data_IF_731079403718
#
_entry.id   IF_731079403718
#
_cell.length_a   1.000
_cell.length_b   1.000
_cell.length_c   1.000
_cell.angle_alpha   90.00
_cell.angle_beta   90.00
_cell.angle_gamma   90.00
#
_symmetry.space_group_name_H-M   'P 1'
#
loop_
_entity.id
_entity.type
_entity.pdbx_description
1 polymer ?
#
# COMPACT_ATOMS: atom_id res chain seq x y z
N UNK A 1 -16.55 10.87 -12.76
CA UNK A 1 -15.95 12.01 -11.21
C UNK A 1 -15.13 11.29 -10.59
N UNK A 2 -14.21 11.32 -10.51
CA UNK A 2 -13.33 10.34 -9.49
C UNK A 2 -13.82 10.67 -8.30
N UNK A 3 -13.59 9.49 -7.73
CA UNK A 3 -13.86 8.88 -6.45
C UNK A 3 -12.96 7.91 -5.77
N UNK A 4 -13.37 7.81 -4.60
CA UNK A 4 -13.06 6.63 -3.75
C UNK A 4 -13.74 5.74 -3.40
N UNK A 5 -14.47 5.33 -3.85
CA UNK A 5 -15.55 4.45 -3.60
C UNK A 5 -14.65 3.27 -4.80
N UNK A 6 -14.08 2.24 -4.56
CA UNK A 6 -13.34 1.41 -4.83
C UNK A 6 -13.86 0.27 -4.63
N UNK A 7 -14.86 -0.15 -4.05
CA UNK A 7 -15.35 -1.61 -3.38
C UNK A 7 -15.58 -2.58 -4.53
N UNK A 8 -15.66 -2.41 -5.89
CA UNK A 8 -15.82 -2.78 -7.01
C UNK A 8 -14.41 -3.64 -7.13
N UNK A 9 -13.35 -2.97 -6.83
CA UNK A 9 -12.12 -4.15 -7.13
C UNK A 9 -12.12 -4.91 -6.75
N UNK A 10 -12.35 -5.29 -5.45
CA UNK A 10 -12.36 -6.52 -4.58
C UNK A 10 -13.56 -7.66 -4.50
N UNK A 11 -13.64 -8.87 -3.75
CA UNK A 11 -14.53 -9.27 -3.56
C UNK A 11 -14.64 -9.79 -2.11
N UNK A 12 -15.74 -9.73 -1.66
CA UNK A 12 -15.69 -10.50 -0.06
C UNK A 12 -15.27 -11.86 0.14
N UNK A 13 -14.18 -12.13 1.50
CA UNK A 13 -14.08 -13.37 1.44
C UNK A 13 -15.61 -14.61 1.24
N UNK A 14 -16.88 -13.89 2.16
CA UNK A 14 -17.97 -14.59 2.43
C UNK A 14 -18.45 -15.20 1.01
N UNK A 15 -18.24 -14.64 -0.37
CA UNK A 15 -18.28 -14.49 -1.78
C UNK A 15 -17.92 -16.04 -2.58
N UNK A 16 -16.78 -16.00 -2.16
CA UNK A 16 -16.42 -17.00 -1.98
C UNK A 16 -15.95 -18.23 -1.85
N UNK A 17 -16.66 -19.13 -2.00
CA UNK A 17 -17.47 -20.32 -1.57
C UNK A 17 -16.00 -21.39 -0.78
N UNK A 18 -15.16 -20.74 0.10
CA UNK A 18 -13.68 -21.46 0.42
C UNK A 18 -14.14 -21.47 2.16
N UNK A 19 -13.74 -23.02 2.60
CA UNK A 19 -13.50 -23.37 4.04
C UNK A 19 -12.30 -22.51 4.18
N UNK A 20 -12.73 -21.15 4.92
CA UNK A 20 -11.57 -20.24 5.15
C UNK A 20 -10.93 -20.71 6.30
N UNK A 21 -11.88 -21.12 7.54
CA UNK A 21 -11.19 -21.34 9.02
C UNK A 21 -10.91 -22.87 8.75
N UNK A 22 -10.77 -23.79 8.14
CA UNK A 22 -9.91 -24.35 7.49
C UNK A 22 -8.96 -24.18 6.46
N UNK A 23 -8.63 -23.76 5.86
CA UNK A 23 -7.76 -23.06 5.14
C UNK A 23 -6.53 -21.92 5.77
N UNK A 24 -7.22 -21.12 6.70
CA UNK A 24 -6.38 -20.13 7.00
C UNK A 24 -5.81 -20.31 8.46
N UNK A 25 -4.45 -20.29 8.89
CA UNK A 25 -3.95 -20.41 9.99
C UNK A 25 -4.86 -19.23 11.28
N UNK A 26 -4.59 -19.73 12.75
CA UNK A 26 -5.13 -18.51 13.18
C UNK A 26 -4.14 -17.44 13.48
N UNK A 27 -3.49 -17.48 12.93
CA UNK A 27 -1.84 -16.57 13.27
C UNK A 27 -1.93 -16.13 14.68
N UNK A 28 -0.45 -15.37 14.66
CA UNK A 28 -0.24 -15.01 16.59
C UNK A 28 -1.06 -13.95 16.31
N UNK A 29 -1.30 -13.13 17.40
CA UNK A 29 -1.85 -11.47 17.51
C UNK A 29 -1.14 -10.85 17.43
N UNK A 30 -1.47 -9.72 16.46
CA UNK A 30 -1.18 -8.47 16.06
C UNK A 30 -0.75 -8.02 17.35
N UNK A 31 0.80 -7.47 17.00
CA UNK A 31 1.44 -6.63 18.22
C UNK A 31 0.72 -5.33 18.66
N UNK A 32 0.72 -5.00 19.34
CA UNK A 32 0.31 -3.49 19.83
C UNK A 32 1.10 -2.63 18.49
N UNK A 33 0.50 -2.02 17.70
CA UNK A 33 0.53 -0.97 16.40
C UNK A 33 0.84 0.98 17.30
N UNK A 34 1.91 0.95 17.27
CA UNK A 34 2.22 2.33 18.01
C UNK A 34 3.15 3.13 16.93
N UNK A 35 2.18 4.07 16.14
CA UNK A 35 2.72 5.29 15.36
C UNK A 35 3.69 6.02 15.81
N UNK A 36 4.62 6.55 15.15
CA UNK A 36 5.87 7.79 15.56
C UNK A 36 4.95 9.03 15.66
N UNK A 37 5.15 9.56 17.46
CA UNK A 37 4.41 11.07 17.72
C UNK A 37 5.57 12.40 16.76
N UNK A 38 6.26 11.64 15.96
CA UNK A 38 7.02 12.51 14.90
C UNK A 38 7.78 11.51 14.01
N UNK A 39 7.76 11.77 12.38
CA UNK A 39 9.14 11.14 11.63
C UNK A 39 10.53 11.05 11.73
N UNK A 40 10.99 10.20 11.65
CA UNK A 40 12.33 10.25 11.23
C UNK A 40 13.26 10.91 9.78
N UNK A 41 13.72 11.96 9.33
CA UNK A 41 13.86 12.15 8.47
C UNK A 41 15.17 11.50 7.80
N UNK A 42 14.45 11.16 6.19
CA UNK A 42 15.70 10.22 5.84
C UNK A 42 16.72 11.64 5.19
N UNK A 43 18.32 11.35 5.63
CA UNK A 43 19.29 12.14 5.25
C UNK A 43 19.96 12.16 4.21
N UNK A 44 19.52 10.41 3.41
CA UNK A 44 20.14 10.18 2.35
C UNK A 44 19.63 8.73 1.85
N UNK A 45 19.50 9.27 0.38
CA UNK A 45 18.47 8.50 -0.26
C UNK A 45 19.71 7.08 -1.14
N UNK A 46 19.07 6.37 -0.93
CA UNK A 46 19.74 4.89 -1.32
C UNK A 46 19.99 4.76 -2.68
N UNK A 47 19.25 5.98 -3.78
CA UNK A 47 19.52 6.29 -5.04
C UNK A 47 18.97 5.14 -6.07
N UNK A 48 18.13 3.91 -5.64
CA UNK A 48 17.88 2.65 -6.46
C UNK A 48 16.49 3.17 -7.29
N UNK A 49 15.70 2.87 -8.16
CA UNK A 49 15.47 3.16 -9.00
C UNK A 49 13.81 2.87 -8.85
N UNK A 50 12.75 3.67 -9.29
CA UNK A 50 11.67 2.97 -9.51
C UNK A 50 11.46 2.16 -11.00
N UNK A 51 11.04 1.24 -10.55
CA UNK A 51 10.53 0.19 -11.46
C UNK A 51 8.94 0.06 -11.27
N UNK A 52 8.67 -0.45 -13.11
CA UNK A 52 7.33 -0.52 -13.07
C UNK A 52 7.05 -2.08 -12.83
N UNK A 53 6.58 -2.25 -11.89
CA UNK A 53 6.03 -3.52 -11.55
C UNK A 53 4.51 -4.02 -11.73
N UNK A 54 3.92 -3.67 -12.93
CA UNK A 54 2.77 -3.91 -13.50
C UNK A 54 2.48 -5.36 -14.36
N UNK A 55 3.61 -5.87 -14.89
CA UNK A 55 3.85 -7.05 -15.51
C UNK A 55 4.27 -8.07 -14.53
N UNK A 56 4.78 -7.84 -13.16
CA UNK A 56 5.03 -8.76 -12.23
C UNK A 56 4.04 -9.04 -11.16
N UNK A 57 3.21 -8.41 -10.73
CA UNK A 57 2.15 -8.37 -9.90
C UNK A 57 0.85 -8.05 -10.47
N UNK A 58 -0.12 -8.90 -10.23
CA UNK A 58 -1.58 -8.02 -10.29
C UNK A 58 -1.87 -6.84 -9.82
N UNK A 59 -1.81 -5.45 -10.68
CA UNK A 59 -1.92 -4.29 -10.46
C UNK A 59 -3.69 -3.42 -10.29
N UNK A 60 -4.15 -3.15 -9.60
CA UNK A 60 -5.65 -3.09 -10.03
C UNK A 60 -5.66 -1.32 -10.21
N UNK A 61 -4.34 -0.32 -10.17
CA UNK A 61 -4.18 0.54 -10.75
C UNK A 61 -5.68 1.44 -10.35
N UNK A 62 -5.80 1.50 -8.11
CA UNK A 62 -6.91 1.79 -8.51
C UNK A 62 -7.49 3.43 -9.22
N UNK A 63 -6.66 4.51 -9.11
CA UNK A 63 -6.48 5.79 -8.75
C UNK A 63 -6.89 6.13 -10.61
N UNK A 64 -6.50 5.43 -11.49
CA UNK A 64 -6.58 5.47 -12.73
C UNK A 64 -7.68 4.84 -12.89
N UNK A 65 -8.39 4.17 -12.73
CA UNK A 65 -9.49 3.27 -13.09
C UNK A 65 -10.43 4.34 -12.34
N UNK A 66 -10.72 4.88 -10.96
CA UNK A 66 -11.13 5.60 -10.99
C UNK A 66 -11.32 7.14 -11.70
N UNK A 67 -10.25 7.49 -12.83
CA UNK A 67 -10.05 8.77 -13.34
C UNK A 67 -9.46 10.16 -12.65
N UNK A 68 -9.19 9.64 -11.37
CA UNK A 68 -8.02 10.66 -10.88
C UNK A 68 -7.32 11.80 -11.90
N UNK A 69 -7.17 13.01 -11.96
CA UNK A 69 -6.63 13.52 -13.09
C UNK A 69 -4.65 13.85 -13.10
N UNK A 70 -3.94 13.12 -11.76
CA UNK A 70 -2.94 12.91 -12.04
C UNK A 70 -2.39 11.87 -11.79
N UNK A 71 -3.53 10.79 -12.01
CA UNK A 71 -3.18 9.33 -12.16
C UNK A 71 -2.12 8.63 -13.21
N UNK A 72 -1.92 7.49 -13.37
CA UNK A 72 -1.15 7.32 -14.44
C UNK A 72 -1.06 5.71 -14.70
N UNK A 73 -0.78 5.57 -16.38
CA UNK A 73 -0.96 4.04 -16.43
C UNK A 73 0.87 3.82 -15.72
N UNK A 74 0.45 2.32 -14.99
CA UNK A 74 2.07 2.01 -14.52
C UNK A 74 1.76 1.61 -13.21
N UNK A 75 2.23 1.06 -12.33
CA UNK A 75 2.47 0.63 -11.02
C UNK A 75 4.02 0.75 -10.63
N UNK A 76 4.42 1.83 -9.63
CA UNK A 76 5.64 2.17 -9.28
C UNK A 76 6.15 1.69 -8.08
N UNK A 77 7.14 1.10 -7.89
CA UNK A 77 7.98 0.80 -6.86
C UNK A 77 9.19 0.53 -6.54
N UNK A 78 10.10 1.15 -5.38
CA UNK A 78 11.31 1.11 -5.75
C UNK A 78 11.99 -0.02 -5.54
N UNK A 79 13.29 -0.51 -6.55
CA UNK A 79 13.60 -1.98 -6.45
C UNK A 79 13.79 -2.67 -5.31
N UNK A 80 14.45 -2.45 -4.83
CA UNK A 80 13.87 -3.23 -3.01
C UNK A 80 13.21 -3.24 -2.69
N UNK A 81 11.75 -2.46 -2.81
CA UNK A 81 10.44 -2.80 -2.11
C UNK A 81 10.07 -3.84 -3.24
N UNK A 82 10.39 -3.85 -4.29
CA UNK A 82 9.58 -5.17 -5.40
C UNK A 82 10.48 -6.35 -4.95
N UNK A 83 11.59 -6.53 -4.73
CA UNK A 83 12.27 -7.47 -4.58
C UNK A 83 11.53 -7.85 -3.23
N UNK A 84 11.69 -7.45 -1.80
CA UNK A 84 10.89 -8.08 -1.11
C UNK A 84 9.51 -8.22 -0.75
N UNK A 85 8.61 -7.61 -1.86
CA UNK A 85 6.91 -8.09 -2.16
C UNK A 85 6.95 -9.42 -2.87
N UNK A 86 7.96 -9.76 -3.97
CA UNK A 86 8.57 -11.21 -4.66
C UNK A 86 8.54 -12.52 -3.40
N UNK A 87 9.27 -11.48 -2.82
CA UNK A 87 9.33 -12.37 -0.99
C UNK A 87 8.30 -12.74 -0.22
N UNK A 88 7.62 -11.63 -0.60
CA UNK A 88 6.08 -12.02 0.73
C UNK A 88 5.45 -13.02 -0.08
N UNK A 89 5.30 -12.50 -1.76
CA UNK A 89 5.00 -13.44 -2.37
C UNK A 89 4.61 -14.93 -2.74
N UNK A 90 6.25 -15.26 -2.32
CA UNK A 90 6.65 -17.00 -2.15
C UNK A 90 6.30 -17.29 -0.49
N UNK A 91 6.39 -16.60 0.41
CA UNK A 91 5.69 -17.01 1.47
C UNK A 91 3.81 -17.70 1.91
N UNK A 92 3.37 -16.45 1.02
CA UNK A 92 1.76 -16.93 0.83
C UNK A 92 1.70 -18.57 0.20
N UNK A 93 0.40 -19.02 1.29
CA UNK A 93 0.36 -20.81 1.14
C UNK A 93 -0.66 -20.66 -0.49
N UNK A 94 -0.33 -21.71 -1.01
CA UNK A 94 -1.25 -21.97 -2.40
C UNK A 94 -2.39 -21.70 -2.60
N UNK A 95 -2.40 -20.97 -3.75
CA UNK A 95 -3.99 -20.30 -3.82
C UNK A 95 -4.15 -18.73 -3.62
N UNK A 96 -2.94 -18.46 -2.81
CA UNK A 96 -2.46 -16.95 -2.70
C UNK A 96 -1.61 -16.35 -3.28
N UNK A 97 -2.04 -14.59 -3.36
CA UNK A 97 -1.00 -14.02 -4.41
C UNK A 97 -1.24 -12.67 -3.73
N UNK A 98 0.24 -11.79 -3.76
CA UNK A 98 -0.48 -10.27 -4.08
C UNK A 98 -1.45 -9.64 -4.77
N UNK A 99 -1.91 -8.98 -4.44
CA UNK A 99 -2.64 -7.79 -5.32
C UNK A 99 -2.33 -6.45 -5.23
N UNK A 100 -1.97 -5.55 -6.15
CA UNK A 100 -1.44 -4.06 -5.63
C UNK A 100 -2.62 -2.95 -5.99
N UNK A 101 -2.84 -2.02 -4.90
CA UNK A 101 -3.95 -1.31 -5.45
C UNK A 101 -3.21 -0.13 -5.78
N UNK A 102 -2.36 0.29 -5.34
CA UNK A 102 -1.35 1.57 -5.21
C UNK A 102 -0.09 1.62 -4.89
N UNK A 103 1.19 2.27 -5.70
CA UNK A 103 2.56 2.16 -5.31
C UNK A 103 2.90 3.60 -5.53
N UNK A 104 4.13 3.61 -5.98
CA UNK A 104 4.67 5.45 -6.40
C UNK A 104 3.25 6.22 -6.84
N UNK A 105 3.51 7.40 -5.93
CA UNK A 105 2.17 8.42 -6.38
C UNK A 105 3.02 9.73 -6.68
N UNK A 106 2.67 10.12 -8.10
CA UNK A 106 3.47 11.82 -8.05
C UNK A 106 3.35 12.71 -6.95
N UNK A 107 3.91 13.63 -6.40
CA UNK A 107 3.34 15.15 -5.77
C UNK A 107 1.96 15.35 -6.00
N UNK A 108 1.70 15.48 -7.37
CA UNK A 108 0.58 16.13 -7.78
C UNK A 108 -0.86 15.27 -7.63
N UNK A 109 -0.31 14.07 -7.86
CA UNK A 109 -1.72 13.19 -7.34
C UNK A 109 -2.11 12.76 -5.99
N UNK A 110 -0.49 12.80 -4.90
CA UNK A 110 -1.01 13.33 -3.79
C UNK A 110 -1.56 14.24 -3.17
N UNK A 111 -1.51 15.47 -3.92
CA UNK A 111 -2.03 16.32 -3.40
C UNK A 111 -3.52 16.59 -4.07
N UNK A 112 -3.58 16.12 -4.98
CA UNK A 112 -5.19 15.89 -5.81
C UNK A 112 -6.14 15.08 -4.97
N UNK A 113 -5.40 13.85 -4.30
CA UNK A 113 -6.20 12.78 -3.60
C UNK A 113 -6.52 13.64 -2.31
N UNK A 114 -5.14 14.17 -1.54
CA UNK A 114 -5.91 14.97 0.01
C UNK A 114 -6.77 15.88 -0.09
N UNK A 115 -6.35 16.75 -1.20
CA UNK A 115 -7.38 17.96 -1.72
C UNK A 115 -8.88 17.15 -1.30
N UNK A 116 -9.29 16.25 -2.25
CA UNK A 116 -10.37 15.71 -2.29
C UNK A 116 -11.07 15.31 -1.71
N UNK A 117 -10.37 14.61 -0.68
CA UNK A 117 -10.51 14.06 0.92
C UNK A 117 -11.31 14.87 1.94
N UNK A 118 -10.08 15.89 2.13
CA UNK A 118 -10.25 16.87 3.09
C UNK A 118 -11.31 18.22 2.30
N UNK A 119 -11.54 18.43 1.42
CA UNK A 119 -12.92 18.66 0.62
C UNK A 119 -14.15 18.52 1.71
N UNK A 120 -13.98 17.13 2.18
CA UNK A 120 -15.47 17.19 2.64
C UNK A 120 -14.95 17.82 4.52
N UNK A 121 -15.87 18.24 5.05
CA UNK A 121 -14.90 19.07 6.03
C UNK A 121 -15.42 18.04 7.54
N UNK A 122 -16.66 16.75 6.66
CA UNK A 122 -16.62 15.99 8.08
C UNK A 122 -16.13 14.53 8.02
N UNK A 123 -14.98 14.95 6.88
CA UNK A 123 -13.97 13.60 7.48
C UNK A 123 -12.84 14.00 8.44
N UNK A 124 -12.49 13.17 9.33
CA UNK A 124 -11.41 13.22 10.33
C UNK A 124 -10.31 13.26 9.62
N UNK A 125 -9.14 13.97 9.98
CA UNK A 125 -7.59 13.95 9.70
C UNK A 125 -7.43 12.76 9.99
N UNK A 126 -6.15 11.80 8.95
CA UNK A 126 -5.60 10.73 9.59
C UNK A 126 -5.61 9.65 8.40
N UNK A 127 -6.20 9.69 7.04
CA UNK A 127 -6.69 8.91 6.49
C UNK A 127 -5.83 9.15 5.28
N UNK A 128 -5.33 10.33 4.64
CA UNK A 128 -4.61 10.91 4.19
C UNK A 128 -3.20 11.49 4.11
N UNK A 129 -2.22 11.29 4.10
CA UNK A 129 -1.13 12.47 4.39
C UNK A 129 -1.57 13.36 3.37
N UNK A 130 -0.35 14.89 4.34
CA UNK A 130 -0.77 15.89 3.84
C UNK A 130 0.54 16.31 2.52
N UNK A 131 0.16 17.02 1.67
CA UNK A 131 0.95 16.52 0.43
C UNK A 131 2.28 16.98 1.55
N UNK A 132 4.08 16.81 1.03
CA UNK A 132 5.28 17.59 1.67
C UNK A 132 6.23 17.50 0.10
N UNK A 133 6.68 19.18 0.38
CA UNK A 133 7.71 19.20 -0.16
C UNK A 133 9.07 19.18 0.23
N UNK A 134 9.52 18.36 1.47
CA UNK A 134 10.21 17.87 2.53
C UNK A 134 10.85 16.67 1.60
N UNK A 135 12.02 16.84 0.77
CA UNK A 135 12.66 15.25 0.16
C UNK A 135 12.74 14.51 1.04
N UNK A 136 13.18 14.39 2.58
CA UNK A 136 13.85 14.22 3.57
C UNK A 136 12.09 13.30 4.26
N UNK A 137 11.53 14.05 4.29
CA UNK A 137 9.93 13.84 5.03
C UNK A 137 8.95 13.77 3.52
N UNK A 138 9.34 12.94 2.83
CA UNK A 138 8.48 12.83 1.80
C UNK A 138 6.85 12.53 2.82
N UNK A 139 5.78 12.67 1.80
CA UNK A 139 4.39 12.00 1.90
C UNK A 139 5.09 10.39 1.60
N UNK A 140 4.45 9.21 1.56
CA UNK A 140 4.48 7.95 1.96
C UNK A 140 4.72 7.52 0.76
N UNK A 141 3.45 7.30 -0.12
CA UNK A 141 3.58 7.38 -1.60
C UNK A 141 4.87 7.79 -2.54
N UNK A 142 5.32 9.16 -2.29
CA UNK A 142 5.88 9.48 -2.89
C UNK A 142 7.18 9.16 -2.65
N UNK A 143 7.63 8.32 -2.00
CA UNK A 143 9.38 7.76 -1.50
C UNK A 143 9.29 6.72 -2.61
N UNK A 144 8.46 6.42 -3.13
CA UNK A 144 8.34 4.99 -3.92
C UNK A 144 8.57 3.82 -2.90
N UNK A 145 8.53 4.42 -1.37
CA UNK A 145 9.32 2.89 -0.57
C UNK A 145 7.34 2.50 0.12
N UNK A 146 6.62 2.81 -0.27
CA UNK A 146 5.05 2.51 0.12
C UNK A 146 4.40 1.90 -1.11
N UNK A 147 3.35 1.28 0.19
CA UNK A 147 2.83 0.01 -1.25
C UNK A 147 1.23 0.09 -0.16
N UNK A 148 0.12 0.38 -1.00
CA UNK A 148 -1.32 -0.53 -0.86
C UNK A 148 -1.71 -1.46 -1.81
N UNK A 149 -1.51 -2.49 -0.63
CA UNK A 149 -2.09 -3.99 -0.95
C UNK A 149 -3.19 -4.47 -0.44
N UNK A 150 -3.43 -6.41 -1.22
CA UNK A 150 -4.67 -7.35 -0.48
C UNK A 150 -3.28 -9.08 -1.09
N UNK A 151 -4.79 -9.43 -0.45
CA UNK A 151 -4.52 -10.56 -0.63
C UNK A 151 -5.44 -10.88 -1.73
N UNK A 152 -4.72 -11.83 -3.03
CA UNK A 152 -6.25 -12.83 -3.66
C UNK A 152 -6.11 -13.91 -3.07
N UNK A 153 -7.18 -14.73 -3.41
CA UNK A 153 -7.29 -16.40 -3.16
C UNK A 153 -8.14 -16.02 -4.76
N UNK A 154 -7.12 -17.73 -5.09
CA UNK A 154 -7.79 -18.38 -6.82
C UNK A 154 -7.79 -17.23 -7.31
N UNK A 155 -7.01 -16.09 -7.39
CA UNK A 155 -7.17 -14.81 -8.61
C UNK A 155 -8.10 -14.20 -8.43
N UNK A 156 -9.02 -13.84 -7.24
CA UNK A 156 -9.92 -12.80 -6.85
C UNK A 156 -9.01 -12.04 -6.10
N UNK A 157 -8.82 -10.67 -6.29
CA UNK A 157 -8.96 -9.99 -5.12
C UNK A 157 -9.70 -9.98 -4.07
N UNK A 158 -9.21 -9.83 -2.85
CA UNK A 158 -10.34 -9.84 -1.32
C UNK A 158 -9.91 -8.45 -0.60
N UNK A 159 -11.41 -8.00 -0.32
CA UNK A 159 -11.32 -7.24 0.69
C UNK A 159 -11.35 -7.95 1.99
N UNK A 160 -10.45 -6.99 2.99
CA UNK A 160 -10.50 -7.41 4.28
C UNK A 160 -11.09 -6.83 4.93
N UNK A 161 -12.22 -6.98 5.09
CA UNK A 161 -13.21 -6.71 5.73
C UNK A 161 -13.89 -5.23 5.87
N UNK A 162 -13.09 -4.37 4.89
CA UNK A 162 -13.73 -3.07 4.02
C UNK A 162 -13.18 -2.41 3.04
N UNK A 163 -13.64 -2.34 2.11
CA UNK A 163 -12.88 -1.63 0.62
C UNK A 163 -11.86 -1.32 1.22
N UNK A 164 -11.03 -0.91 -0.46
CA UNK A 164 -9.90 -0.44 -0.24
C UNK A 164 -10.26 1.25 -0.17
N UNK A 165 -9.26 2.16 -0.02
CA UNK A 165 -9.83 3.60 0.58
C UNK A 165 -11.14 3.85 1.26
N UNK A 166 -11.56 3.23 2.38
CA UNK A 166 -12.25 2.81 3.46
C UNK A 166 -12.20 3.91 4.29
N UNK A 167 -12.60 5.10 4.58
CA UNK A 167 -12.24 5.95 6.07
C UNK A 167 -13.11 6.12 6.96
N UNK A 168 -13.41 4.81 7.50
CA UNK A 168 -13.56 4.53 8.39
C UNK A 168 -12.49 3.92 9.40
N UNK A 169 -13.14 3.82 10.91
CA UNK A 169 -11.91 2.77 12.35
C UNK A 169 -11.98 1.58 11.80
N UNK A 170 -13.20 0.71 11.03
CA UNK A 170 -13.07 -0.30 10.73
C UNK A 170 -11.81 -0.82 9.67
N UNK A 171 -11.16 0.03 8.86
CA UNK A 171 -10.16 -0.04 7.75
C UNK A 171 -9.26 0.02 9.09
N UNK A 172 -9.05 0.27 10.45
CA UNK A 172 -7.28 -0.06 10.98
C UNK A 172 -7.27 -1.55 11.04
N UNK A 173 -5.73 -1.61 11.05
CA UNK A 173 -5.52 -2.93 11.07
C UNK A 173 -5.73 -3.78 11.45
N UNK A 174 -5.81 -3.12 13.22
CA UNK A 174 -6.16 -4.27 14.02
C UNK A 174 -7.92 -4.35 14.61
N UNK A 175 -9.05 -3.87 13.72
CA UNK A 175 -10.49 -3.73 13.90
C UNK A 175 -10.85 -4.93 14.15
N UNK A 176 -10.15 -5.98 13.67
CA UNK A 176 -11.12 -7.17 13.78
C UNK A 176 -10.34 -8.20 14.58
N UNK A 177 -9.62 -7.60 15.30
CA UNK A 177 -8.49 -8.62 15.97
C UNK A 177 -9.07 -9.27 17.25
N UNK A 178 -10.47 -8.93 18.13
CA UNK A 178 -11.20 -9.03 19.31
C UNK A 178 -11.87 -11.15 18.86
N UNK A 179 -12.33 -11.11 17.71
CA UNK A 179 -13.22 -11.84 17.57
C UNK A 179 -12.28 -13.23 16.42
N UNK A 180 -12.44 -14.31 16.35
CA UNK A 180 -11.74 -15.39 15.26
C UNK A 180 -12.95 -15.32 14.03
N UNK A 181 -12.23 -14.88 13.09
CA UNK A 181 -13.14 -15.09 11.45
C UNK A 181 -11.73 -15.02 10.02
N UNK A 182 -12.75 -14.97 9.18
CA UNK A 182 -11.86 -15.03 7.75
C UNK A 182 -10.96 -13.64 7.93
N UNK A 183 -11.67 -12.62 8.04
CA UNK A 183 -11.17 -11.30 7.82
C UNK A 183 -9.71 -10.95 8.63
N UNK A 184 -9.90 -11.60 10.20
CA UNK A 184 -8.65 -11.30 11.44
C UNK A 184 -7.75 -12.37 10.81
N UNK A 185 -7.98 -13.73 10.21
CA UNK A 185 -6.90 -14.38 10.10
C UNK A 185 -6.10 -13.77 8.54
N UNK A 186 -6.98 -13.59 7.62
CA UNK A 186 -6.61 -12.89 6.37
C UNK A 186 -5.46 -11.70 6.93
N UNK A 187 -5.98 -10.28 7.20
CA UNK A 187 -4.99 -9.45 8.07
C UNK A 187 -4.12 -9.90 8.80
N UNK A 188 -3.90 -10.76 9.58
CA UNK A 188 -2.92 -11.71 10.01
C UNK A 188 -1.87 -12.44 9.29
N UNK A 189 -2.27 -13.28 8.45
CA UNK A 189 -1.55 -13.67 7.30
C UNK A 189 -0.47 -12.32 6.57
N UNK A 190 -1.52 -11.51 5.88
CA UNK A 190 -0.66 -10.61 5.32
C UNK A 190 0.02 -9.93 6.40
N UNK A 191 0.15 -9.23 7.51
CA UNK A 191 0.75 -8.78 8.46
C UNK A 191 2.03 -9.55 8.59
N UNK A 192 1.97 -11.18 8.82
CA UNK A 192 3.15 -11.60 9.36
C UNK A 192 3.74 -11.93 7.78
N UNK A 193 3.61 -11.98 6.95
CA UNK A 193 4.01 -12.35 5.61
C UNK A 193 4.63 -10.90 4.98
N UNK A 194 4.32 -9.82 5.34
CA UNK A 194 4.68 -8.30 5.08
C UNK A 194 6.14 -7.81 6.19
N UNK A 195 5.58 -8.28 7.19
CA UNK A 195 6.43 -8.03 8.65
C UNK A 195 7.75 -9.08 8.41
N UNK A 196 7.87 -10.16 8.11
CA UNK A 196 9.05 -11.16 7.21
C UNK A 196 9.98 -10.16 6.74
N UNK A 197 9.34 -9.96 5.62
CA UNK A 197 10.54 -9.10 5.03
C UNK A 197 10.58 -7.13 5.33
N UNK A 198 10.76 -7.40 6.62
CA UNK A 198 10.76 -5.72 7.53
C UNK A 198 9.96 -4.59 7.03
N UNK A 199 8.82 -5.13 6.11
CA UNK A 199 7.51 -3.63 5.88
C UNK A 199 7.27 -3.77 7.52
N UNK A 200 6.29 -2.68 7.97
CA UNK A 200 5.76 -1.83 8.76
C UNK A 200 4.06 -1.57 8.14
N UNK A 201 3.71 -1.40 8.72
CA UNK A 201 2.30 -1.71 8.52
C UNK A 201 1.48 -0.13 8.89
N UNK A 202 0.53 0.94 8.43
CA UNK A 202 0.59 2.12 9.02
C UNK A 202 -0.88 1.69 9.73
N UNK A 203 -0.96 1.95 11.34
CA UNK A 203 -1.68 1.14 11.90
C UNK A 203 -3.21 1.47 11.44
N UNK A 204 -3.47 3.01 11.00
CA UNK A 204 -5.06 3.17 10.65
C UNK A 204 -5.60 2.33 9.44
N UNK A 205 -4.92 1.90 8.42
CA UNK A 205 -5.18 1.36 6.86
C UNK A 205 -4.62 -0.17 6.66
N UNK A 206 -5.30 -1.61 7.03
CA UNK A 206 -4.77 -2.57 6.76
C UNK A 206 -4.19 -2.72 5.68
N UNK A 207 -4.61 -1.93 4.15
CA UNK A 207 -3.63 -2.51 3.34
C UNK A 207 -2.18 -1.73 2.83
N UNK A 208 -1.96 -0.88 4.24
CA UNK A 208 -0.63 0.46 3.83
C UNK A 208 0.65 -0.21 4.31
N UNK A 209 1.45 -0.34 3.44
CA UNK A 209 2.96 -0.62 4.19
C UNK A 209 4.10 -0.33 3.79
N UNK A 210 4.76 0.04 4.60
CA UNK A 210 5.51 0.80 4.34
C UNK A 210 7.74 0.25 4.46
N UNK A 211 8.63 0.29 3.24
CA UNK A 211 9.59 -0.12 4.03
C UNK A 211 10.74 1.42 3.45
N UNK A 212 11.89 1.67 4.34
CA UNK A 212 13.08 2.02 4.20
C UNK A 212 12.20 3.86 3.94
N UNK A 213 11.20 4.23 4.42
CA UNK A 213 10.42 5.82 4.42
C UNK A 213 10.61 5.98 5.87
N UNK A 214 10.72 7.40 6.21
CA UNK A 214 10.27 8.11 7.79
C UNK A 214 9.45 7.23 8.59
N UNK A 215 8.43 7.18 8.68
CA UNK A 215 7.92 6.05 9.23
C UNK A 215 8.43 4.70 9.41
N UNK A 216 9.01 3.96 8.29
CA UNK A 216 9.12 2.59 8.88
C UNK A 216 10.97 2.56 9.70
N UNK A 217 11.77 4.01 9.29
CA UNK A 217 12.57 4.40 10.46
C UNK A 217 12.23 4.57 11.27
N UNK A 218 11.27 5.23 11.61
CA UNK A 218 11.19 5.67 12.99
C UNK A 218 10.65 4.43 14.26
N UNK A 219 9.33 3.40 13.24
CA UNK A 219 9.30 2.43 14.02
C UNK A 219 10.09 1.32 14.46
N UNK A 220 11.07 1.25 13.11
CA UNK A 220 12.38 0.55 12.87
C UNK A 220 13.37 0.92 14.20
N UNK A 221 13.39 2.11 14.11
CA UNK A 221 14.77 2.38 14.99
C UNK A 221 16.04 2.24 14.29
N UNK A 222 15.87 2.81 12.65
CA UNK A 222 16.62 2.66 11.41
C UNK A 222 17.01 3.57 10.90
N UNK A 223 18.09 3.77 10.52
CA UNK A 223 18.26 4.90 9.33
C UNK A 223 17.16 4.69 8.02
N UNK A 224 16.34 5.47 7.75
CA UNK A 224 15.75 5.14 6.25
C UNK A 224 16.25 5.34 5.09
N UNK A 225 16.06 4.91 3.97
CA UNK A 225 16.74 4.71 2.96
C UNK A 225 15.88 5.66 1.75
N UNK A 226 14.46 6.28 1.23
CA UNK A 226 14.08 6.84 0.57
C UNK A 226 13.37 8.22 0.80
N UNK A 227 14.17 8.83 0.13
CA UNK A 227 13.62 10.50 0.10
C UNK A 227 12.68 10.35 -0.93
N UNK A 228 12.06 11.52 -1.46
CA UNK A 228 11.16 11.90 -2.27
C UNK A 228 11.45 11.12 -3.88
N UNK A 229 10.61 10.28 -4.71
CA UNK A 229 11.73 9.69 -5.74
C UNK A 229 10.44 10.63 -6.86
N UNK A 230 10.84 10.57 -7.98
CA UNK A 230 10.97 10.39 -9.38
C UNK A 230 11.19 9.51 -10.36
N UNK A 231 9.83 9.09 -11.44
CA UNK A 231 10.58 8.33 -12.46
C UNK A 231 11.58 9.39 -13.30
N UNK A 232 12.44 8.51 -14.10
CA UNK A 232 13.15 8.65 -14.99
C UNK A 232 12.47 9.22 -16.61
N UNK A 233 12.92 10.41 -17.00
CA UNK A 233 12.35 10.30 -18.57
C UNK A 233 11.78 9.53 -19.46
N UNK A 234 12.30 8.41 -19.45
CA UNK A 234 11.96 7.49 -20.64
C UNK A 234 10.35 7.07 -19.49
N UNK A 235 10.86 6.45 -18.09
CA UNK A 235 9.18 6.50 -18.06
C UNK A 235 8.27 7.40 -17.87
N UNK A 236 8.30 8.56 -17.61
CA UNK A 236 7.43 10.14 -17.66
C UNK A 236 6.73 10.40 -18.92
N UNK A 237 7.75 10.10 -19.96
CA UNK A 237 7.24 10.48 -21.58
C UNK A 237 7.04 9.37 -22.66
N UNK A 238 6.68 8.14 -22.16
CA UNK A 238 7.17 6.67 -22.80
C UNK A 238 8.10 7.16 -23.73
N UNK A 239 8.55 5.58 -24.25
CA UNK A 239 9.46 6.19 -25.59
C UNK A 239 9.19 6.89 -26.67
N UNK A 240 9.70 7.97 -26.85
CA UNK A 240 9.25 8.70 -28.14
C UNK A 240 10.74 9.03 -28.70
N UNK A 241 11.44 8.24 -28.19
CA UNK A 241 13.11 8.71 -28.77
C UNK A 241 13.98 7.52 -29.39
N UNK A 242 12.92 7.19 -30.66
CA UNK A 242 13.93 6.48 -31.04
C UNK A 242 13.59 5.90 -32.70
N UNK A 243 13.16 7.46 -33.10
CA UNK A 243 13.06 7.74 -34.59
C UNK A 243 13.76 9.05 -34.83
N UNK A 244 14.87 9.29 -35.15
CA UNK A 244 15.78 10.34 -36.29
C UNK A 244 16.88 9.44 -36.92
#
# INVERSE_FOLDING_TARGET
MPSFDQGHLTASPSDLHADWMSLLPIGNPLPQLVEPSAMSPVTSDCGEPLVDVTDIFTCLEAYRLANWTHSRTGTFLREGVTHRLLAVNALLPRGFALVIFDGWRSPELQSELFHAAYGDPLLPPGFLAPPSDNDQLPSPHVSGGTVDLTLSFDGAALELGTPFDDFTETAATAAFEDVDSPVRRLRRMLCEAMWAQDFVVYRGEWWHFEFGTPRWASIMKREGIYQRASLNDEQQFGSEVALR
#
